data_IF_647843748699
#
_entry.id   IF_647843748699
#
_cell.length_a   1.000
_cell.length_b   1.000
_cell.length_c   1.000
_cell.angle_alpha   90.00
_cell.angle_beta   90.00
_cell.angle_gamma   90.00
#
_symmetry.space_group_name_H-M   'P 1'
#
loop_
_entity.id
_entity.type
_entity.pdbx_description
1 polymer ?
#
# COMPACT_ATOMS: atom_id res chain seq x y z
N UNK A 1 0.77 15.50 -10.23
CA UNK A 1 0.23 16.17 -8.72
C UNK A 1 1.35 15.26 -7.12
N UNK A 2 2.13 15.91 -6.86
CA UNK A 2 2.72 15.49 -6.05
C UNK A 2 1.92 15.33 -4.53
N UNK A 3 1.74 13.90 -4.02
CA UNK A 3 1.38 13.59 -2.90
C UNK A 3 1.22 15.08 -1.77
N UNK A 4 0.02 15.19 -1.01
CA UNK A 4 0.30 16.09 -0.03
C UNK A 4 1.02 15.97 0.63
N UNK A 5 2.29 16.61 1.32
CA UNK A 5 3.26 16.63 2.13
C UNK A 5 2.21 16.78 3.03
N UNK A 6 2.03 15.18 4.49
CA UNK A 6 1.04 15.83 5.50
C UNK A 6 1.88 15.78 6.56
N UNK A 7 2.57 17.36 7.32
CA UNK A 7 3.21 17.26 8.86
C UNK A 7 2.57 15.99 9.35
N UNK A 8 3.78 15.33 10.22
CA UNK A 8 3.07 14.53 11.39
C UNK A 8 2.27 15.58 12.03
N UNK A 9 1.13 14.64 13.00
CA UNK A 9 -0.06 15.03 13.40
C UNK A 9 0.72 15.11 15.02
N UNK A 10 0.03 15.76 15.98
CA UNK A 10 0.17 16.38 17.33
C UNK A 10 -0.51 15.39 17.74
N UNK A 11 -0.16 14.91 19.40
CA UNK A 11 -0.69 13.69 19.94
C UNK A 11 -2.22 14.07 20.58
N UNK A 12 -2.53 15.37 20.65
CA UNK A 12 -3.85 16.23 21.38
C UNK A 12 -4.96 15.89 19.81
N UNK A 13 -4.21 15.77 18.46
CA UNK A 13 -5.10 15.55 16.94
C UNK A 13 -5.17 14.58 17.29
N UNK A 14 -4.27 13.45 17.15
CA UNK A 14 -4.51 11.46 17.31
C UNK A 14 -5.78 11.24 18.14
N UNK A 15 -5.62 11.98 19.72
CA UNK A 15 -6.14 11.81 20.56
C UNK A 15 -7.68 12.21 20.31
N UNK A 16 -8.30 13.17 19.65
CA UNK A 16 -9.58 13.65 18.81
C UNK A 16 -9.27 13.06 17.62
N UNK A 17 -9.01 13.02 16.95
CA UNK A 17 -9.38 11.48 15.85
C UNK A 17 -9.91 10.03 16.70
N UNK A 18 -9.20 9.47 17.31
CA UNK A 18 -9.62 8.55 18.40
C UNK A 18 -11.01 8.13 18.64
N UNK A 19 -11.26 9.77 19.46
CA UNK A 19 -12.54 9.56 19.42
C UNK A 19 -13.76 10.37 18.64
N UNK A 20 -13.38 10.07 17.37
CA UNK A 20 -14.37 10.75 16.21
C UNK A 20 -14.69 12.10 15.91
N UNK A 21 -13.89 13.22 17.06
CA UNK A 21 -14.66 14.09 17.16
C UNK A 21 -13.58 15.41 16.14
N UNK A 22 -13.81 14.65 14.66
CA UNK A 22 -12.40 15.49 14.00
C UNK A 22 -12.70 14.55 12.50
N UNK A 23 -13.10 15.36 11.79
CA UNK A 23 -13.19 14.81 10.27
C UNK A 23 -11.77 14.91 9.42
N UNK A 24 -11.70 13.71 9.07
CA UNK A 24 -9.92 13.21 8.32
C UNK A 24 -10.45 13.21 7.13
N UNK A 25 -9.22 13.58 6.05
CA UNK A 25 -9.39 13.69 4.74
C UNK A 25 -9.31 12.11 4.30
N UNK A 26 -9.89 11.89 2.90
CA UNK A 26 -9.93 10.84 2.14
C UNK A 26 -8.93 10.82 1.68
N UNK A 27 -7.97 9.50 1.67
CA UNK A 27 -6.92 9.48 0.06
C UNK A 27 -7.42 9.22 -0.51
N UNK A 28 -7.57 9.99 -1.67
CA UNK A 28 -7.91 9.54 -3.08
C UNK A 28 -6.65 9.00 -3.75
N UNK A 29 -7.34 7.86 -4.27
CA UNK A 29 -6.94 6.85 -4.90
C UNK A 29 -7.36 6.33 -6.37
N UNK A 30 -6.98 6.84 -7.84
CA UNK A 30 -7.64 6.70 -8.82
C UNK A 30 -7.64 4.91 -9.08
N UNK A 31 -6.81 3.66 -7.99
CA UNK A 31 -6.74 2.71 -8.25
C UNK A 31 -7.90 1.51 -7.27
N UNK A 32 -8.21 2.95 -6.56
CA UNK A 32 -8.96 2.29 -5.10
C UNK A 32 -10.21 1.06 -5.48
N UNK A 33 -11.09 1.67 -6.81
CA UNK A 33 -12.43 0.73 -7.38
C UNK A 33 -11.86 -0.76 -7.46
N UNK A 34 -10.42 -0.91 -8.43
CA UNK A 34 -9.92 -2.38 -8.67
C UNK A 34 -9.19 -2.70 -8.11
N UNK A 35 -8.02 -2.16 -7.33
CA UNK A 35 -6.72 -2.53 -6.84
C UNK A 35 -7.06 -3.44 -5.43
N UNK A 36 -6.44 -4.87 -5.49
CA UNK A 36 -7.18 -5.29 -3.57
C UNK A 36 -6.42 -4.82 -2.86
N UNK A 37 -5.25 -3.47 -2.83
CA UNK A 37 -4.00 -3.37 -1.86
C UNK A 37 -4.94 -2.89 -0.89
N UNK A 38 -5.86 -2.09 -0.77
CA UNK A 38 -6.37 -1.04 0.31
C UNK A 38 -8.00 -0.95 0.13
N UNK A 39 -8.61 -2.13 0.83
CA UNK A 39 -10.26 -2.02 0.41
C UNK A 39 -11.16 -0.86 1.21
N UNK A 40 -10.79 -0.31 1.93
CA UNK A 40 -11.18 0.77 2.68
C UNK A 40 -10.52 2.37 2.50
N UNK A 41 -9.61 2.18 1.61
CA UNK A 41 -8.92 3.83 1.70
C UNK A 41 -10.03 4.80 0.78
N UNK A 42 -10.91 4.67 0.41
CA UNK A 42 -11.99 5.61 -0.26
C UNK A 42 -13.14 6.25 1.32
N UNK A 43 -12.70 5.62 1.89
CA UNK A 43 -13.70 5.90 3.52
C UNK A 43 -12.89 7.15 3.94
N UNK A 44 -13.37 8.42 4.54
CA UNK A 44 -12.83 9.06 5.76
C UNK A 44 -11.73 8.26 6.50
N UNK A 45 -10.71 9.28 6.84
CA UNK A 45 -10.19 8.07 7.27
C UNK A 45 -10.31 8.34 9.09
N UNK A 46 -11.86 8.89 9.83
CA UNK A 46 -12.49 8.93 10.99
C UNK A 46 -13.01 7.75 10.73
N UNK A 47 -14.00 7.51 9.45
CA UNK A 47 -14.65 5.99 9.21
C UNK A 47 -13.67 5.11 9.34
N UNK A 48 -12.31 4.73 8.70
CA UNK A 48 -11.72 3.54 8.47
C UNK A 48 -11.56 3.36 10.16
N UNK A 49 -11.49 3.91 10.77
CA UNK A 49 -11.00 3.91 12.59
C UNK A 49 -11.56 3.45 13.08
N UNK A 50 -12.95 3.68 12.97
CA UNK A 50 -14.88 3.51 13.73
C UNK A 50 -14.58 2.14 13.55
N UNK A 51 -14.26 1.55 12.21
CA UNK A 51 -14.76 0.48 11.08
C UNK A 51 -13.56 -0.52 12.04
N UNK A 52 -12.41 -0.27 11.83
CA UNK A 52 -11.25 -0.97 12.84
C UNK A 52 -11.36 -1.05 14.14
N UNK A 53 -11.65 -0.27 14.63
CA UNK A 53 -12.52 -0.45 15.90
C UNK A 53 -13.73 -1.87 15.93
N UNK A 54 -14.90 -1.34 15.79
CA UNK A 54 -16.10 -2.05 15.28
C UNK A 54 -15.60 -3.61 14.68
N UNK A 55 -15.07 -3.63 13.90
CA UNK A 55 -14.51 -5.16 13.80
C UNK A 55 -13.84 -5.66 14.93
N UNK A 56 -13.19 -5.22 15.89
CA UNK A 56 -12.62 -5.93 17.35
C UNK A 56 -13.62 -6.13 18.11
N UNK A 57 -14.62 -5.24 18.31
CA UNK A 57 -15.53 -5.49 19.11
C UNK A 57 -16.91 -6.65 18.78
N UNK A 58 -16.99 -6.42 17.30
CA UNK A 58 -17.97 -7.55 16.96
C UNK A 58 -17.35 -9.04 16.78
N UNK A 59 -16.32 -9.00 16.68
CA UNK A 59 -14.84 -10.67 16.97
C UNK A 59 -15.41 -10.99 18.22
N UNK A 60 -15.14 -9.65 19.18
CA UNK A 60 -15.05 -10.18 20.89
C UNK A 60 -16.11 -10.74 21.53
N UNK A 61 -17.33 -9.71 20.96
CA UNK A 61 -19.20 -10.03 21.58
C UNK A 61 -19.46 -11.50 21.21
N UNK A 62 -18.47 -12.38 19.95
CA UNK A 62 -18.75 -13.52 19.97
C UNK A 62 -18.14 -14.48 21.32
N UNK A 63 -17.91 -14.08 22.23
CA UNK A 63 -17.31 -14.74 23.28
C UNK A 63 -17.71 -13.91 24.54
N UNK A 64 -18.52 -15.06 25.18
CA UNK A 64 -19.19 -14.02 26.89
C UNK A 64 -18.10 -14.13 27.63
N UNK A 65 -17.85 -14.69 27.56
CA UNK A 65 -15.74 -14.97 28.64
C UNK A 65 -15.44 -13.34 28.51
N UNK A 66 -15.52 -13.01 27.00
CA UNK A 66 -14.95 -11.10 27.33
C UNK A 66 -15.89 -10.23 27.55
N UNK A 67 -16.87 -10.85 27.40
CA UNK A 67 -18.86 -9.54 27.34
C UNK A 67 -18.16 -7.71 28.58
N UNK A 68 -16.91 -8.59 29.55
CA UNK A 68 -16.81 -7.13 29.70
C UNK A 68 -15.58 -6.70 29.74
N UNK A 69 -14.78 -6.82 28.39
CA UNK A 69 -13.86 -6.08 27.65
C UNK A 69 -14.08 -5.09 26.83
N UNK A 70 -13.71 -3.87 27.57
CA UNK A 70 -13.75 -2.18 26.55
C UNK A 70 -12.52 -2.81 25.66
N UNK A 71 -13.01 -2.36 24.05
CA UNK A 71 -12.03 -2.32 23.12
C UNK A 71 -11.93 -0.71 23.23
N UNK A 72 -10.53 -0.27 23.39
CA UNK A 72 -10.19 1.33 23.50
C UNK A 72 -10.54 2.06 21.76
N UNK A 73 -10.11 2.79 21.78
CA UNK A 73 -10.43 3.30 20.41
C UNK A 73 -8.85 3.39 19.72
N UNK A 74 -9.18 2.88 18.45
CA UNK A 74 -7.60 2.68 17.56
C UNK A 74 -6.85 4.35 17.43
N UNK A 75 -5.84 3.86 17.62
CA UNK A 75 -4.41 4.86 17.93
C UNK A 75 -4.08 5.44 16.34
N UNK A 76 -4.53 6.40 15.63
CA UNK A 76 -4.16 6.69 14.44
C UNK A 76 -2.75 6.56 13.76
N UNK A 77 -2.71 5.89 12.22
CA UNK A 77 -1.30 6.21 12.07
C UNK A 77 -0.98 8.00 11.83
N UNK A 78 0.73 7.97 11.80
CA UNK A 78 0.79 9.20 11.36
C UNK A 78 2.76 8.83 10.48
N UNK A 79 2.62 9.42 9.03
CA UNK A 79 1.26 9.31 8.43
C UNK A 79 0.72 8.55 7.63
N UNK A 80 -0.78 9.16 6.73
CA UNK A 80 -1.59 8.15 6.18
C UNK A 80 -1.30 7.85 4.81
N UNK A 81 -0.22 8.03 4.86
CA UNK A 81 -0.05 8.18 2.44
C UNK A 81 1.50 7.70 2.79
N UNK A 82 2.38 6.96 2.07
CA UNK A 82 3.58 6.60 1.63
C UNK A 82 4.23 6.16 2.70
N UNK A 83 3.88 5.64 3.30
CA UNK A 83 4.10 5.18 4.94
C UNK A 83 4.35 3.39 4.62
N UNK A 84 4.18 2.48 3.44
CA UNK A 84 4.57 1.55 2.95
C UNK A 84 5.84 0.74 2.18
N UNK A 85 6.96 0.44 3.16
CA UNK A 85 8.41 0.23 2.98
C UNK A 85 8.20 -1.23 1.89
N UNK A 86 7.55 -1.98 1.80
CA UNK A 86 7.43 -2.97 1.45
C UNK A 86 6.08 -3.18 0.10
N UNK A 87 6.34 -4.03 -1.10
CA UNK A 87 5.49 -4.32 -1.76
C UNK A 87 6.19 -5.06 -2.44
N UNK A 88 5.06 -6.06 -2.73
CA UNK A 88 5.62 -7.17 -3.91
C UNK A 88 4.23 -6.83 -4.99
N UNK A 89 4.86 -6.48 -6.07
CA UNK A 89 4.25 -6.24 -7.30
C UNK A 89 4.63 -6.91 -8.33
N UNK A 90 2.88 -7.85 -8.95
CA UNK A 90 3.31 -8.52 -10.05
C UNK A 90 3.16 -7.82 -11.56
N UNK A 91 3.86 -8.49 -12.29
CA UNK A 91 4.19 -8.06 -13.52
C UNK A 91 3.09 -8.73 -14.76
N UNK A 92 2.76 -8.37 -15.56
CA UNK A 92 2.39 -8.89 -16.38
C UNK A 92 2.84 -8.02 -17.92
N UNK A 93 2.55 -8.83 -18.99
CA UNK A 93 2.75 -8.73 -20.14
C UNK A 93 2.13 -6.90 -20.87
N UNK A 94 3.05 -5.95 -21.18
CA UNK A 94 2.55 -5.03 -21.70
C UNK A 94 2.77 -4.04 -20.58
N UNK A 95 4.18 -4.62 -20.02
CA UNK A 95 4.80 -3.80 -18.86
C UNK A 95 4.05 -2.68 -17.50
N UNK A 96 3.22 -3.81 -17.50
CA UNK A 96 1.88 -3.60 -16.63
C UNK A 96 2.69 -4.08 -14.94
N UNK A 97 2.87 -3.12 -14.41
CA UNK A 97 3.48 -3.61 -12.69
C UNK A 97 2.06 -2.85 -11.50
N UNK A 98 1.36 -4.13 -10.60
CA UNK A 98 1.18 -3.90 -9.62
C UNK A 98 0.29 -5.26 -8.55
N UNK A 99 -1.02 -5.15 -8.86
CA UNK A 99 -1.42 -6.27 -7.82
C UNK A 99 -2.77 -6.44 -8.72
N UNK A 100 -3.20 -7.71 -8.05
CA UNK A 100 -4.62 -8.72 -8.89
C UNK A 100 -5.37 -7.79 -7.86
N UNK A 101 -6.58 -7.33 -8.98
CA UNK A 101 -7.53 -6.81 -8.77
C UNK A 101 -8.48 -7.47 -7.86
N UNK A 102 -9.61 -6.83 -7.17
CA UNK A 102 -10.37 -7.33 -6.60
C UNK A 102 -11.52 -8.23 -7.51
N UNK A 103 -11.84 -9.16 -6.44
CA UNK A 103 -13.37 -10.36 -6.70
C UNK A 103 -12.36 -11.37 -7.10
N UNK A 104 -11.22 -11.75 -7.34
CA UNK A 104 -10.35 -12.77 -7.30
C UNK A 104 -9.86 -12.92 -8.90
N UNK A 105 -8.91 -14.20 -9.13
CA UNK A 105 -8.46 -13.64 -10.33
C UNK A 105 -6.76 -13.93 -10.42
N UNK A 106 -5.87 -13.64 -11.28
CA UNK A 106 -4.79 -13.51 -11.62
C UNK A 106 -4.72 -12.38 -12.83
N UNK A 107 -5.60 -11.23 -13.04
CA UNK A 107 -5.78 -10.04 -13.97
C UNK A 107 -5.17 -9.19 -12.83
N UNK A 108 -3.95 -8.37 -13.26
CA UNK A 108 -3.10 -7.18 -12.76
C UNK A 108 -3.54 -6.27 -13.38
N UNK A 109 -3.87 -5.17 -12.40
CA UNK A 109 -4.20 -4.12 -12.15
C UNK A 109 -2.78 -3.36 -12.13
N UNK A 110 -2.53 -2.41 -13.19
CA UNK A 110 -1.21 -1.58 -13.35
C UNK A 110 -1.33 -0.68 -12.39
N UNK A 111 -0.25 -0.17 -11.60
CA UNK A 111 -0.63 1.03 -10.49
C UNK A 111 0.57 1.87 -10.66
N UNK A 112 -0.01 2.61 -11.37
CA UNK A 112 0.77 4.07 -11.55
C UNK A 112 1.62 4.64 -10.56
N UNK A 113 0.17 5.08 -9.50
CA UNK A 113 0.77 6.00 -8.23
C UNK A 113 -0.18 5.23 -7.28
N UNK A 114 1.02 4.36 -6.55
CA UNK A 114 0.80 3.89 -5.44
C UNK A 114 0.79 5.14 -4.33
N UNK A 115 -0.45 5.38 -3.54
CA UNK A 115 -0.77 6.50 -3.14
C UNK A 115 -0.66 6.20 -1.01
N UNK A 116 -0.08 5.19 -0.72
CA UNK A 116 0.34 4.49 0.55
C UNK A 116 1.95 4.09 0.56
N UNK A 117 2.84 3.28 -1.23
CA UNK A 117 4.08 3.43 -1.26
C UNK A 117 5.08 4.55 -0.73
N UNK A 118 5.82 4.35 -0.35
CA UNK A 118 7.14 4.99 0.02
C UNK A 118 7.51 6.10 -0.98
N UNK A 119 7.57 7.18 -0.91
CA UNK A 119 8.23 7.96 -2.09
C UNK A 119 9.80 6.96 -3.06
N UNK A 120 10.45 6.51 -2.22
CA UNK A 120 11.42 5.91 -2.98
C UNK A 120 10.93 4.86 -3.20
N UNK A 121 10.44 3.66 -2.92
CA UNK A 121 9.72 2.97 -3.71
C UNK A 121 8.78 3.32 -4.92
N UNK A 122 8.25 4.10 -4.82
CA UNK A 122 7.18 5.00 -5.58
C UNK A 122 8.45 4.54 -7.34
N UNK A 123 9.39 5.66 -6.79
CA UNK A 123 10.37 6.01 -7.64
C UNK A 123 11.08 4.96 -8.15
N UNK A 124 11.68 3.88 -7.77
CA UNK A 124 12.51 2.60 -7.93
C UNK A 124 11.58 1.66 -8.74
N UNK A 125 9.76 1.62 -8.42
CA UNK A 125 8.94 1.01 -8.93
C UNK A 125 8.79 1.62 -10.74
N UNK A 126 8.59 3.21 -10.54
CA UNK A 126 8.73 3.49 -12.02
C UNK A 126 9.98 3.41 -13.05
N UNK A 127 11.00 3.34 -12.48
CA UNK A 127 12.18 2.75 -12.80
C UNK A 127 12.38 1.34 -13.96
N UNK A 128 12.19 0.80 -12.43
CA UNK A 128 11.61 -0.60 -13.19
C UNK A 128 10.86 -0.83 -14.34
N UNK A 129 9.62 -0.48 -14.29
CA UNK A 129 8.62 -0.04 -15.03
C UNK A 129 9.26 -0.11 -16.44
N UNK A 130 9.74 0.96 -16.47
CA UNK A 130 10.36 1.55 -18.07
C UNK A 130 11.67 0.90 -18.18
N UNK A 131 12.31 -0.08 -17.55
CA UNK A 131 13.42 -0.85 -17.87
C UNK A 131 13.06 -2.34 -18.26
N UNK A 132 11.59 -2.68 -17.80
CA UNK A 132 10.79 -3.98 -18.14
C UNK A 132 10.15 -3.85 -19.86
N UNK A 133 9.39 -2.16 -19.68
CA UNK A 133 9.21 -2.09 -21.26
C UNK A 133 10.40 -2.61 -22.19
N UNK A 134 11.17 -1.46 -21.75
CA UNK A 134 12.71 -1.73 -22.40
C UNK A 134 12.94 -3.04 -22.97
N UNK A 135 13.09 -4.00 -22.51
CA UNK A 135 13.34 -5.68 -21.68
C UNK A 135 12.40 -6.62 -22.78
N UNK A 136 11.17 -6.24 -22.63
CA UNK A 136 10.31 -6.57 -22.82
C UNK A 136 10.27 -6.49 -24.54
N UNK A 137 10.63 -5.23 -25.20
CA UNK A 137 10.62 -5.06 -26.55
C UNK A 137 11.99 -5.47 -27.06
N UNK A 138 12.79 -6.18 -26.52
CA UNK A 138 14.10 -6.78 -26.63
C UNK A 138 14.24 -8.28 -26.40
N UNK A 139 13.37 -8.58 -25.87
CA UNK A 139 14.13 -9.57 -25.36
C UNK A 139 14.59 -10.08 -24.11
N UNK A 140 14.94 -8.73 -23.53
CA UNK A 140 16.04 -9.11 -22.52
C UNK A 140 15.49 -9.43 -21.07
N UNK A 141 16.63 -9.45 -19.76
CA UNK A 141 16.68 -10.04 -18.89
C UNK A 141 15.20 -9.80 -17.81
N UNK A 142 14.71 -8.81 -17.71
CA UNK A 142 13.15 -8.42 -17.14
C UNK A 142 12.35 -8.40 -17.77
N UNK A 143 12.11 -9.30 -18.87
CA UNK A 143 11.17 -9.60 -19.92
C UNK A 143 10.09 -10.14 -18.93
N UNK A 144 8.91 -9.83 -19.02
CA UNK A 144 7.49 -10.64 -18.69
C UNK A 144 7.23 -11.96 -18.54
N UNK A 145 7.19 -12.78 -18.01
CA UNK A 145 6.42 -13.76 -18.86
C UNK A 145 5.24 -13.98 -18.60
N UNK A 146 5.17 -14.56 -20.23
CA UNK A 146 3.77 -14.28 -20.95
C UNK A 146 3.76 -16.38 -21.17
N UNK A 147 2.78 -17.33 -21.56
CA UNK A 147 2.80 -18.31 -21.45
C UNK A 147 2.68 -18.53 -23.26
N UNK A 148 3.23 -17.70 -24.44
CA UNK A 148 3.74 -17.26 -25.47
C UNK A 148 5.09 -16.95 -25.34
N UNK A 149 5.61 -16.42 -24.89
CA UNK A 149 7.24 -15.65 -24.49
C UNK A 149 8.55 -16.78 -23.60
N UNK A 150 9.29 -16.55 -23.82
CA UNK A 150 10.28 -17.10 -23.24
C UNK A 150 10.62 -16.10 -21.88
N UNK A 151 10.35 -14.95 -21.52
CA UNK A 151 10.45 -13.99 -20.18
C UNK A 151 9.88 -14.92 -19.02
N UNK A 152 10.53 -14.48 -18.42
CA UNK A 152 11.29 -15.23 -16.61
C UNK A 152 10.21 -13.92 -15.73
N UNK A 153 10.04 -12.85 -15.52
CA UNK A 153 9.88 -12.11 -14.92
C UNK A 153 8.50 -11.91 -14.49
N UNK A 154 7.63 -12.38 -13.27
CA UNK A 154 6.51 -12.67 -12.61
C UNK A 154 6.27 -11.33 -11.40
N UNK A 155 7.17 -11.11 -10.73
CA UNK A 155 7.32 -9.98 -9.91
C UNK A 155 8.42 -9.41 -9.06
N UNK A 156 8.39 -8.10 -8.82
CA UNK A 156 9.29 -7.15 -7.86
C UNK A 156 8.85 -7.32 -6.08
N UNK A 157 9.39 -7.87 -5.59
CA UNK A 157 9.70 -7.36 -4.47
C UNK A 157 10.59 -6.36 -3.47
N UNK A 158 9.92 -5.33 -3.28
CA UNK A 158 10.72 -4.43 -2.96
C UNK A 158 10.69 -3.34 -1.43
N UNK A 159 11.71 -3.28 -1.16
CA UNK A 159 11.97 -3.43 0.85
C UNK A 159 13.06 -1.65 0.45
N UNK A 160 12.12 -0.87 1.09
CA UNK A 160 13.02 0.07 1.97
C UNK A 160 13.37 -0.01 2.80
N UNK A 161 14.73 -0.21 2.89
CA UNK A 161 15.28 -0.18 4.41
C UNK A 161 15.88 1.08 4.94
N UNK A 162 15.43 1.65 6.26
CA UNK A 162 15.73 2.91 6.86
C UNK A 162 16.95 2.67 7.68
N UNK A 163 17.77 3.06 7.77
CA UNK A 163 19.08 3.44 8.95
C UNK A 163 18.13 3.90 10.23
N UNK A 164 18.85 3.13 11.39
CA UNK A 164 18.98 3.99 12.73
C UNK A 164 19.45 5.51 12.41
N UNK A 165 18.18 6.46 13.97
CA UNK A 165 18.37 8.35 13.50
C UNK A 165 19.88 8.71 13.89
N UNK A 166 20.86 7.78 13.78
CA UNK A 166 22.08 8.71 13.24
C UNK A 166 22.33 8.71 12.07
N UNK A 167 22.84 8.94 11.04
CA UNK A 167 22.89 8.94 9.59
C UNK A 167 21.77 8.34 8.47
N UNK A 168 20.62 9.28 8.05
CA UNK A 168 19.61 8.31 7.68
C UNK A 168 20.04 7.80 5.97
N UNK A 169 20.64 6.55 6.00
CA UNK A 169 20.70 5.77 5.02
C UNK A 169 19.68 5.37 4.44
N UNK A 170 19.01 5.89 3.33
CA UNK A 170 18.34 5.11 3.03
C UNK A 170 18.14 3.80 1.56
N UNK A 171 18.53 2.23 1.99
CA UNK A 171 18.72 1.76 0.96
C UNK A 171 17.16 0.91 0.36
N UNK A 172 17.64 0.41 -0.77
CA UNK A 172 16.49 -0.25 -1.39
C UNK A 172 16.53 -1.92 -2.18
N UNK A 173 16.30 -2.44 -1.64
CA UNK A 173 16.51 -4.62 -2.10
C UNK A 173 15.19 -4.33 -2.93
N UNK A 174 15.45 -4.86 -4.15
CA UNK A 174 14.71 -5.63 -4.86
C UNK A 174 15.00 -6.97 -5.36
N UNK A 175 13.78 -7.61 -4.94
CA UNK A 175 13.89 -9.12 -5.90
C UNK A 175 13.38 -9.26 -6.81
N UNK A 176 14.12 -9.80 -7.66
CA UNK A 176 13.36 -10.21 -8.87
C UNK A 176 12.93 -11.61 -8.91
N UNK A 177 11.43 -11.67 -8.77
CA UNK A 177 10.82 -13.24 -9.15
C UNK A 177 9.94 -13.75 -9.92
#
# INVERSE_FOLDING_TARGET
MAPPSMAPMSDALLGRIANGSVDLPVVECEHADRCGGCPIIALPYSDQLALKRGRVVHSLARYTSLELSYTEAVVPATPIVGYRTRAKLIVAPGARVGLFAKGGGHQVVDIGQCRVLSPILAEVAKVLREAIRADEASGGVLCPYDAGNDGALRALDLREIRGSAEGAEHSVVAGIV
#
